data_IF_754200725833
#
_entry.id   IF_754200725833
#
_cell.length_a   1.000
_cell.length_b   1.000
_cell.length_c   1.000
_cell.angle_alpha   90.00
_cell.angle_beta   90.00
_cell.angle_gamma   90.00
#
_symmetry.space_group_name_H-M   'P 1'
#
loop_
_entity.id
_entity.type
_entity.pdbx_description
1 polymer ?
#
# COMPACT_ATOMS: atom_id res chain seq x y z
N UNK A 1 22.36 -21.83 -2.65
CA UNK A 1 21.07 -20.72 -1.89
C UNK A 1 20.14 -20.83 -2.62
N UNK A 2 18.64 -21.79 -2.60
CA UNK A 2 17.47 -21.28 -3.51
C UNK A 2 17.12 -20.34 -3.06
N UNK A 3 17.45 -18.88 -3.41
CA UNK A 3 16.41 -17.94 -3.26
C UNK A 3 15.03 -17.89 -3.70
N UNK A 4 14.05 -17.53 -3.33
CA UNK A 4 12.93 -17.54 -3.88
C UNK A 4 13.50 -16.92 -5.37
N UNK A 5 13.54 -17.88 -6.40
CA UNK A 5 14.07 -17.12 -7.84
C UNK A 5 12.47 -16.28 -8.33
N UNK A 6 13.02 -15.27 -9.02
CA UNK A 6 11.73 -14.56 -9.81
C UNK A 6 11.14 -15.56 -10.64
N UNK A 7 11.23 -16.57 -10.97
CA UNK A 7 10.15 -18.03 -11.70
C UNK A 7 9.00 -18.40 -10.35
N UNK A 8 9.33 -18.69 -8.93
CA UNK A 8 8.56 -18.80 -8.21
C UNK A 8 7.63 -17.94 -7.57
N UNK A 9 7.89 -16.45 -8.07
CA UNK A 9 7.34 -14.96 -7.76
C UNK A 9 6.25 -15.47 -8.64
N UNK A 10 7.03 -15.13 -9.96
CA UNK A 10 5.75 -14.94 -11.12
C UNK A 10 4.58 -16.56 -11.00
N UNK A 11 4.64 -17.46 -10.84
CA UNK A 11 4.07 -18.73 -10.68
C UNK A 11 3.14 -18.55 -9.33
N UNK A 12 3.85 -17.80 -8.20
CA UNK A 12 2.71 -17.73 -6.85
C UNK A 12 1.73 -16.14 -6.80
N UNK A 13 2.12 -15.13 -7.91
CA UNK A 13 1.12 -14.29 -8.47
C UNK A 13 0.15 -14.55 -9.46
N UNK A 14 0.47 -15.86 -9.87
CA UNK A 14 -0.26 -16.69 -11.07
C UNK A 14 -1.12 -17.11 -10.12
N UNK A 15 -1.05 -18.34 -9.49
CA UNK A 15 -1.82 -18.90 -7.83
C UNK A 15 -2.84 -17.33 -7.88
N UNK A 16 -2.18 -16.45 -7.06
CA UNK A 16 -3.17 -15.25 -6.54
C UNK A 16 -4.06 -14.59 -7.16
N UNK A 17 -3.41 -14.99 -8.78
CA UNK A 17 -4.10 -14.19 -9.63
C UNK A 17 -5.61 -14.99 -10.41
N UNK A 18 -5.52 -16.48 -10.45
CA UNK A 18 -6.44 -17.20 -10.42
C UNK A 18 -7.72 -17.24 -9.81
N UNK A 19 -7.48 -17.46 -7.98
CA UNK A 19 -8.16 -17.50 -6.80
C UNK A 19 -8.88 -15.59 -6.94
N UNK A 20 -8.44 -14.61 -7.23
CA UNK A 20 -8.70 -13.17 -6.83
C UNK A 20 -9.24 -12.94 -8.22
N UNK A 21 -8.86 -13.18 -9.30
CA UNK A 21 -9.21 -12.90 -10.52
C UNK A 21 -8.49 -11.21 -10.96
N UNK A 22 -8.00 -11.40 -12.38
CA UNK A 22 -7.11 -10.00 -12.65
C UNK A 22 -7.83 -8.68 -12.13
N UNK A 23 -9.18 -9.08 -12.18
CA UNK A 23 -10.01 -7.59 -11.92
C UNK A 23 -9.98 -7.06 -10.61
N UNK A 24 -10.04 -7.76 -9.55
CA UNK A 24 -9.65 -7.50 -8.24
C UNK A 24 -8.78 -7.04 -7.77
N UNK A 25 -7.78 -7.39 -8.28
CA UNK A 25 -5.81 -7.19 -7.83
C UNK A 25 -6.37 -5.71 -7.82
N UNK A 26 -6.36 -4.86 -8.78
CA UNK A 26 -6.32 -3.12 -8.93
C UNK A 26 -7.10 -2.55 -8.03
N UNK A 27 -8.22 -3.38 -7.94
CA UNK A 27 -9.43 -2.33 -7.32
C UNK A 27 -9.72 -2.41 -5.67
N UNK A 28 -8.81 -3.95 -5.12
CA UNK A 28 -7.98 -4.13 -3.94
C UNK A 28 -7.00 -3.08 -3.51
N UNK A 29 -5.76 -2.41 -4.83
CA UNK A 29 -4.92 -1.78 -4.64
C UNK A 29 -5.17 -0.49 -4.58
N UNK A 30 -6.11 -0.01 -5.11
CA UNK A 30 -6.01 1.34 -5.41
C UNK A 30 -7.20 1.61 -3.84
N UNK A 31 -7.97 1.16 -3.52
CA UNK A 31 -8.71 1.42 -2.23
C UNK A 31 -7.50 1.03 -1.49
N UNK A 32 -6.49 0.00 -0.88
CA UNK A 32 -5.74 0.21 0.34
C UNK A 32 -4.83 1.78 -0.17
N UNK A 33 -4.30 1.84 -1.54
CA UNK A 33 -3.72 3.19 -1.37
C UNK A 33 -4.08 4.52 -1.23
N UNK A 34 -5.78 4.54 -1.39
CA UNK A 34 -6.33 5.77 -0.71
C UNK A 34 -6.48 5.64 0.84
N UNK A 35 -6.87 4.55 1.23
CA UNK A 35 -6.61 4.14 2.63
C UNK A 35 -4.82 4.82 3.34
N UNK A 36 -4.09 4.63 2.87
CA UNK A 36 -2.43 4.78 2.95
C UNK A 36 -2.28 6.17 2.96
N UNK A 37 -2.77 7.02 1.62
CA UNK A 37 -2.48 8.49 1.36
C UNK A 37 -3.33 9.42 2.35
N UNK A 38 -4.63 9.12 2.48
CA UNK A 38 -4.90 9.57 3.82
C UNK A 38 -5.21 9.32 5.19
N UNK A 39 -4.41 8.26 5.37
CA UNK A 39 -3.64 8.10 6.83
C UNK A 39 -2.17 8.76 7.14
N UNK A 40 -1.84 9.06 6.24
CA UNK A 40 -0.71 9.57 5.81
C UNK A 40 -0.74 11.08 5.83
N UNK A 41 -1.81 11.58 5.13
CA UNK A 41 -2.32 13.07 5.21
C UNK A 41 -2.50 13.45 6.30
N UNK A 42 -3.79 12.94 6.77
CA UNK A 42 -4.02 13.00 8.42
C UNK A 42 -2.72 13.03 9.51
N UNK A 43 -1.91 12.60 9.10
CA UNK A 43 -0.75 12.33 10.57
C UNK A 43 -0.01 13.35 10.34
N UNK A 44 0.59 13.93 9.18
CA UNK A 44 1.31 15.16 8.46
C UNK A 44 0.54 16.29 9.43
N UNK A 45 -0.88 16.53 8.85
CA UNK A 45 -1.59 17.36 9.64
C UNK A 45 -1.84 17.74 10.80
N UNK A 46 -1.89 16.84 11.79
CA UNK A 46 -1.45 17.14 13.10
C UNK A 46 0.22 17.59 13.38
N UNK A 47 0.73 16.87 12.63
CA UNK A 47 2.52 17.74 12.98
C UNK A 47 2.90 18.97 12.67
N UNK A 48 2.11 19.57 11.15
CA UNK A 48 1.67 20.86 10.91
C UNK A 48 1.15 22.04 11.96
N UNK A 49 -0.18 21.42 12.67
CA UNK A 49 -0.63 22.21 13.60
C UNK A 49 0.36 22.48 15.37
N UNK A 50 1.11 21.66 15.75
CA UNK A 50 2.39 21.66 16.72
C UNK A 50 3.20 22.33 16.59
N UNK A 51 3.82 22.77 15.35
CA UNK A 51 4.69 23.98 14.54
C UNK A 51 4.31 25.22 14.63
N UNK A 52 3.26 25.90 14.51
CA UNK A 52 2.50 26.95 14.37
C UNK A 52 2.24 27.57 16.10
N UNK A 53 2.63 27.00 17.51
CA UNK A 53 2.12 27.03 18.39
C UNK A 53 2.94 27.22 19.55
N UNK A 54 4.30 26.97 18.65
CA UNK A 54 5.76 27.30 19.89
C UNK A 54 6.47 28.61 19.36
N UNK A 55 5.73 29.38 18.49
CA UNK A 55 6.27 30.89 18.38
C UNK A 55 5.00 31.68 18.64
N UNK A 56 4.50 31.51 19.81
CA UNK A 56 3.82 32.55 20.16
C UNK A 56 3.84 32.66 22.09
#
# INVERSE_FOLDING_TARGET
MFGIGQTEIFILLFIVLLLFGGAKLPGLMRNMGRSITEFKNGMNSDDEKDSDKAEA
#
